data_IF_959214770722
#
_entry.id   IF_959214770722
#
_cell.length_a   1.000
_cell.length_b   1.000
_cell.length_c   1.000
_cell.angle_alpha   90.00
_cell.angle_beta   90.00
_cell.angle_gamma   90.00
#
_symmetry.space_group_name_H-M   'P 1'
#
loop_
_entity.id
_entity.type
_entity.pdbx_description
1 polymer ?
#
# COMPACT_ATOMS: atom_id res chain seq x y z
N UNK A 1 16.44 20.11 3.22
CA UNK A 1 17.19 18.87 4.16
C UNK A 1 16.32 17.64 3.90
N UNK A 2 16.66 16.92 2.76
CA UNK A 2 15.74 15.81 2.27
C UNK A 2 16.51 14.76 3.17
N UNK A 3 15.47 13.59 3.65
CA UNK A 3 15.73 13.10 4.62
C UNK A 3 16.41 11.56 3.83
N UNK A 4 17.68 11.26 3.70
CA UNK A 4 17.92 10.33 2.50
C UNK A 4 17.99 8.95 3.32
N UNK A 5 17.17 8.37 3.86
CA UNK A 5 16.46 7.08 4.05
C UNK A 5 15.73 6.48 3.00
N UNK A 6 16.45 5.26 2.28
CA UNK A 6 15.60 4.64 1.31
C UNK A 6 14.46 3.73 1.89
N UNK A 7 12.90 3.67 2.09
CA UNK A 7 12.55 2.54 2.53
C UNK A 7 12.38 1.06 1.69
N UNK A 8 12.04 0.08 2.08
CA UNK A 8 11.80 -1.08 1.51
C UNK A 8 10.49 -0.98 0.34
N UNK A 9 9.74 -0.04 0.32
CA UNK A 9 9.15 -0.10 -0.86
C UNK A 9 10.17 0.85 -2.58
N UNK A 10 10.84 1.75 -1.87
CA UNK A 10 11.52 2.94 -2.79
C UNK A 10 12.79 1.82 -3.09
N UNK A 11 13.04 0.79 -2.28
CA UNK A 11 14.21 -0.21 -2.65
C UNK A 11 13.34 -0.94 -3.62
N UNK A 12 12.45 -1.78 -3.17
CA UNK A 12 11.66 -2.67 -4.58
C UNK A 12 11.51 -2.22 -5.40
N UNK A 13 10.58 -1.13 -5.71
CA UNK A 13 10.61 -0.11 -6.97
C UNK A 13 11.77 0.43 -8.24
N UNK A 14 12.83 0.50 -7.36
CA UNK A 14 13.90 0.76 -7.69
C UNK A 14 14.47 -0.46 -8.41
N UNK A 15 14.32 -1.52 -7.67
CA UNK A 15 14.58 -3.21 -7.85
C UNK A 15 13.84 -3.51 -9.73
N UNK A 16 12.65 -3.27 -8.97
CA UNK A 16 11.48 -3.91 -10.12
C UNK A 16 11.75 -2.96 -11.39
N UNK A 17 12.12 -1.48 -11.62
CA UNK A 17 11.52 -0.71 -12.84
C UNK A 17 13.33 -1.26 -13.07
N UNK A 18 14.25 -1.59 -12.93
CA UNK A 18 15.52 -1.77 -13.57
C UNK A 18 15.62 -3.18 -14.01
N UNK A 19 14.93 -3.71 -13.54
CA UNK A 19 14.49 -5.51 -14.20
C UNK A 19 13.86 -5.38 -15.30
N UNK A 20 12.52 -4.04 -15.32
CA UNK A 20 11.50 -3.76 -16.24
C UNK A 20 12.30 -3.71 -18.00
N UNK A 21 13.15 -2.55 -17.09
CA UNK A 21 13.82 -1.80 -18.10
C UNK A 21 14.76 -2.39 -18.95
N UNK A 22 15.52 -3.81 -18.35
CA UNK A 22 16.37 -4.28 -18.94
C UNK A 22 15.34 -5.31 -19.64
N UNK A 23 14.10 -5.97 -19.25
CA UNK A 23 13.61 -6.96 -20.43
C UNK A 23 13.18 -6.05 -21.43
N UNK A 24 12.81 -4.99 -21.37
CA UNK A 24 12.03 -4.13 -22.39
C UNK A 24 13.17 -4.31 -23.58
N UNK A 25 14.72 -3.97 -22.95
CA UNK A 25 16.06 -3.47 -23.94
C UNK A 25 16.38 -5.05 -25.15
N UNK A 26 15.83 -5.83 -24.39
CA UNK A 26 16.14 -7.42 -24.72
C UNK A 26 17.23 -7.93 -24.24
N UNK A 27 17.78 -7.62 -23.57
CA UNK A 27 19.19 -8.62 -22.52
C UNK A 27 18.60 -9.48 -22.29
N UNK A 28 17.79 -10.70 -22.26
CA UNK A 28 17.12 -11.39 -21.45
C UNK A 28 18.18 -12.63 -21.04
N UNK A 29 19.21 -12.02 -20.44
CA UNK A 29 19.81 -13.03 -18.94
C UNK A 29 19.84 -12.47 -17.81
N UNK A 30 18.68 -12.18 -17.42
CA UNK A 30 19.13 -11.30 -15.91
C UNK A 30 18.81 -12.54 -14.67
N UNK A 31 19.82 -12.46 -14.62
CA UNK A 31 20.64 -13.28 -12.99
C UNK A 31 20.23 -12.85 -12.05
N UNK A 32 20.41 -13.38 -11.03
CA UNK A 32 20.38 -12.86 -8.95
C UNK A 32 21.48 -12.45 -9.19
N UNK A 33 22.72 -12.96 -9.68
CA UNK A 33 24.22 -12.17 -9.74
C UNK A 33 24.26 -11.14 -10.33
N UNK A 34 23.94 -10.77 -11.76
CA UNK A 34 23.68 -9.36 -12.18
C UNK A 34 23.13 -8.29 -11.39
N UNK A 35 21.83 -8.81 -11.05
CA UNK A 35 21.03 -8.33 -9.95
C UNK A 35 22.01 -7.44 -9.05
N UNK A 36 22.51 -8.84 -8.28
CA UNK A 36 23.43 -8.22 -7.27
C UNK A 36 24.85 -6.83 -7.34
N UNK A 37 25.36 -7.46 -8.21
CA UNK A 37 26.59 -6.38 -8.91
C UNK A 37 26.23 -5.52 -9.55
N UNK A 38 25.28 -4.94 -10.12
CA UNK A 38 25.15 -3.93 -10.82
C UNK A 38 23.84 -3.41 -10.12
N UNK A 39 22.71 -3.42 -9.60
CA UNK A 39 21.78 -2.73 -9.12
C UNK A 39 21.78 -2.58 -7.72
N UNK A 40 22.59 -3.32 -7.28
CA UNK A 40 22.74 -2.69 -5.21
C UNK A 40 24.27 -2.11 -5.34
N UNK A 41 24.51 -1.62 -6.50
CA UNK A 41 25.89 -0.66 -6.50
C UNK A 41 25.18 1.02 -6.50
N UNK A 42 24.22 0.93 -7.21
CA UNK A 42 23.44 2.20 -7.68
C UNK A 42 22.86 2.69 -6.38
N UNK A 43 22.48 1.78 -5.72
CA UNK A 43 21.75 2.40 -4.02
C UNK A 43 22.49 2.99 -3.64
N UNK A 44 22.17 4.12 -2.42
CA UNK A 44 23.29 4.31 -1.55
C UNK A 44 24.10 3.55 -0.67
N UNK A 45 25.13 4.09 0.43
CA UNK A 45 25.60 3.18 0.94
C UNK A 45 24.69 1.94 2.44
N UNK A 46 23.74 3.23 2.60
CA UNK A 46 22.87 3.04 3.56
C UNK A 46 21.49 1.64 2.99
N UNK A 47 21.67 1.65 1.95
CA UNK A 47 20.30 0.95 1.39
C UNK A 47 20.95 -0.30 0.61
N UNK A 48 21.89 -0.61 0.63
CA UNK A 48 22.45 -1.61 -0.03
C UNK A 48 22.47 -2.89 0.37
N UNK A 49 22.40 -2.92 1.86
CA UNK A 49 22.29 -4.43 2.42
C UNK A 49 20.69 -4.47 2.26
N UNK A 50 19.95 -3.80 2.31
CA UNK A 50 18.51 -4.12 2.23
C UNK A 50 17.87 -4.72 0.92
N UNK A 51 19.32 -3.72 -0.44
CA UNK A 51 19.19 -3.92 -1.97
C UNK A 51 19.07 -5.56 -1.43
N UNK A 52 20.37 -6.54 -1.61
CA UNK A 52 20.89 -7.73 -1.48
C UNK A 52 19.95 -8.32 -0.81
N UNK A 53 19.08 -8.07 0.33
CA UNK A 53 17.93 -8.86 1.28
C UNK A 53 17.20 -9.40 0.00
N UNK A 54 16.63 -8.00 -0.30
CA UNK A 54 14.97 -8.42 -1.39
C UNK A 54 15.60 -9.08 -2.39
N UNK A 55 16.47 -9.15 -2.87
CA UNK A 55 17.11 -9.85 -4.07
C UNK A 55 17.09 -11.50 -4.10
N UNK A 56 18.26 -11.36 -2.96
CA UNK A 56 18.27 -13.01 -2.59
C UNK A 56 16.72 -13.45 -2.05
N UNK A 57 16.01 -13.35 -0.91
CA UNK A 57 14.86 -13.63 -0.84
C UNK A 57 13.97 -13.57 -1.90
N UNK A 58 13.65 -12.67 -2.63
CA UNK A 58 12.30 -12.66 -3.32
C UNK A 58 12.92 -12.32 -4.82
N UNK A 59 13.85 -12.44 -5.45
CA UNK A 59 14.39 -11.87 -6.46
C UNK A 59 13.57 -13.17 -8.10
N UNK A 60 13.68 -14.28 -7.89
CA UNK A 60 12.77 -14.91 -8.88
C UNK A 60 10.98 -14.61 -8.68
N UNK A 61 10.94 -14.21 -7.49
CA UNK A 61 8.98 -14.03 -7.53
C UNK A 61 9.18 -12.64 -7.95
N UNK A 62 10.21 -11.55 -7.60
CA UNK A 62 9.88 -10.22 -8.04
C UNK A 62 9.76 -9.65 -9.76
N UNK A 63 10.53 -11.26 -10.29
CA UNK A 63 10.66 -11.03 -12.13
C UNK A 63 9.34 -11.67 -12.25
N UNK A 64 8.86 -13.00 -11.79
CA UNK A 64 8.01 -13.62 -12.53
C UNK A 64 6.48 -12.99 -11.91
N UNK A 65 6.11 -11.94 -10.68
CA UNK A 65 5.38 -10.94 -10.72
C UNK A 65 5.30 -9.74 -11.96
N UNK A 66 6.46 -9.30 -11.85
CA UNK A 66 6.40 -8.36 -12.38
C UNK A 66 5.99 -8.69 -14.20
N UNK A 67 6.61 -10.22 -14.58
CA UNK A 67 6.05 -10.36 -16.07
C UNK A 67 4.35 -10.51 -16.08
N UNK A 68 4.26 -10.88 -14.83
CA UNK A 68 2.45 -11.14 -14.77
C UNK A 68 1.58 -9.37 -14.38
N UNK A 69 2.25 -8.39 -13.93
CA UNK A 69 1.87 -7.68 -13.76
C UNK A 69 1.97 -6.20 -14.03
N UNK A 70 3.52 -6.23 -15.00
CA UNK A 70 3.86 -5.58 -15.82
C UNK A 70 3.96 -3.79 -15.23
N UNK A 71 4.23 -3.86 -13.77
CA UNK A 71 3.78 -2.69 -13.14
C UNK A 71 5.05 -3.06 -11.94
N UNK A 72 5.92 -1.99 -11.47
CA UNK A 72 6.90 -1.98 -10.50
C UNK A 72 6.20 -1.43 -9.11
N UNK A 73 5.21 -0.79 -9.28
CA UNK A 73 4.34 -0.33 -7.83
C UNK A 73 3.22 -1.63 -7.75
N UNK A 74 2.60 -2.15 -8.45
CA UNK A 74 1.98 -3.29 -8.03
C UNK A 74 2.83 -4.37 -7.88
N UNK A 75 3.80 -4.85 -8.39
CA UNK A 75 4.56 -5.91 -7.88
C UNK A 75 5.11 -5.86 -6.52
N UNK A 76 5.69 -4.26 -6.09
CA UNK A 76 6.15 -4.49 -5.10
C UNK A 76 5.03 -3.97 -3.87
N UNK A 77 3.59 -4.01 -3.85
CA UNK A 77 2.65 -3.99 -3.08
C UNK A 77 2.20 -5.47 -3.26
N UNK A 78 2.15 -6.16 -3.81
CA UNK A 78 1.75 -7.61 -4.33
C UNK A 78 2.71 -8.37 -3.30
N UNK A 79 3.82 -8.06 -2.76
CA UNK A 79 4.70 -8.90 -1.75
C UNK A 79 4.35 -7.61 -0.28
N UNK A 80 3.66 -6.65 -0.68
CA UNK A 80 3.69 -5.75 0.93
C UNK A 80 5.06 -5.06 1.08
N UNK A 81 5.71 -4.54 0.52
CA UNK A 81 6.70 -3.83 0.28
C UNK A 81 6.42 -2.17 0.24
N UNK A 82 5.35 -2.38 -0.48
CA UNK A 82 4.84 -0.70 -0.65
C UNK A 82 3.49 -1.46 -0.44
N UNK A 83 2.78 -0.09 0.38
CA UNK A 83 1.28 0.47 0.66
C UNK A 83 0.83 0.02 -0.70
N UNK A 84 -0.38 -1.26 -0.48
CA UNK A 84 -1.36 -1.21 -1.36
C UNK A 84 -2.15 0.58 -1.58
N UNK A 85 -2.02 1.12 -2.63
CA UNK A 85 -3.28 1.80 -2.86
C UNK A 85 -4.14 1.73 -1.90
N UNK A 86 -4.37 1.97 -0.79
CA UNK A 86 -5.60 1.91 -0.11
C UNK A 86 -6.72 3.02 -0.80
N UNK A 87 -7.80 2.13 -1.14
CA UNK A 87 -8.78 2.57 -1.66
C UNK A 87 -8.86 4.25 -0.57
N UNK A 88 -8.43 5.19 -1.30
CA UNK A 88 -8.24 5.79 -0.08
C UNK A 88 -8.94 5.87 1.12
N UNK A 89 -8.34 5.71 2.18
CA UNK A 89 -9.64 6.07 3.44
C UNK A 89 -9.38 7.33 3.19
N UNK A 90 -10.25 8.26 2.55
CA UNK A 90 -10.21 9.23 2.32
C UNK A 90 -11.55 9.93 3.80
N UNK A 91 -10.92 11.02 4.34
CA UNK A 91 -11.98 11.90 6.01
C UNK A 91 -13.21 11.79 4.64
N UNK A 92 -14.24 11.09 5.39
CA UNK A 92 -15.60 11.09 4.68
C UNK A 92 -15.87 9.54 4.21
N UNK A 93 -15.05 8.75 4.34
CA UNK A 93 -15.28 7.04 3.65
C UNK A 93 -16.50 6.26 4.39
N UNK A 94 -15.76 6.14 5.66
CA UNK A 94 -16.39 6.07 6.70
C UNK A 94 -17.85 6.91 6.84
N UNK A 95 -19.02 6.04 6.80
CA UNK A 95 -20.61 7.12 7.06
C UNK A 95 -20.55 8.01 8.33
N UNK A 96 -20.10 7.11 9.19
CA UNK A 96 -20.30 7.19 10.76
C UNK A 96 -19.57 8.68 10.95
N UNK A 97 -18.33 9.03 9.99
CA UNK A 97 -17.70 10.64 10.32
C UNK A 97 -18.73 11.84 9.75
N UNK A 98 -19.79 11.04 8.74
CA UNK A 98 -20.41 12.49 8.18
C UNK A 98 -21.40 12.99 9.53
N UNK A 99 -21.68 12.79 10.65
CA UNK A 99 -21.88 13.17 11.91
C UNK A 99 -23.23 13.05 12.33
N UNK A 100 -23.51 13.86 13.40
CA UNK A 100 -24.97 13.66 14.04
C UNK A 100 -26.70 13.24 13.23
N UNK A 101 -26.04 14.51 11.99
CA UNK A 101 -27.30 14.63 11.29
C UNK A 101 -27.41 13.24 10.42
N UNK A 102 -26.32 12.17 10.27
CA UNK A 102 -26.31 11.35 9.34
C UNK A 102 -26.43 10.00 10.51
N UNK A 103 -26.04 9.64 11.62
CA UNK A 103 -25.98 8.46 12.68
C UNK A 103 -27.52 8.65 13.49
N UNK A 104 -27.90 10.13 13.72
CA UNK A 104 -28.97 9.58 14.23
C UNK A 104 -30.58 10.05 13.32
N UNK A 105 -30.40 9.71 11.80
CA UNK A 105 -31.47 9.68 11.17
C UNK A 105 -32.38 8.42 11.50
N UNK A 106 -31.82 7.08 11.53
CA UNK A 106 -32.53 6.69 12.05
C UNK A 106 -31.82 5.26 13.18
N UNK A 107 -32.91 4.41 13.96
CA UNK A 107 -31.78 3.45 14.26
C UNK A 107 -30.96 2.41 13.77
N UNK A 108 -30.76 2.05 12.56
CA UNK A 108 -30.43 1.31 11.77
C UNK A 108 -28.91 2.58 11.40
N UNK A 109 -28.95 3.65 11.19
CA UNK A 109 -27.95 4.42 10.84
C UNK A 109 -27.15 4.73 12.57
N UNK A 110 -27.83 4.49 13.56
CA UNK A 110 -26.94 5.14 15.12
C UNK A 110 -27.00 3.35 15.47
N UNK A 111 -27.20 2.80 15.21
CA UNK A 111 -26.98 1.16 15.59
C UNK A 111 -25.73 0.57 15.00
N UNK A 112 -25.68 1.06 13.07
CA UNK A 112 -24.27 0.73 12.56
C UNK A 112 -23.17 1.19 12.94
N UNK A 113 -23.33 2.83 13.76
CA UNK A 113 -22.61 3.53 14.06
C UNK A 113 -22.12 3.38 15.57
N UNK A 114 -22.91 2.68 16.45
CA UNK A 114 -22.49 2.52 18.04
C UNK A 114 -22.74 3.57 18.70
N UNK A 115 -24.06 4.86 17.55
CA UNK A 115 -24.19 5.92 18.57
C UNK A 115 -25.71 6.12 19.03
N UNK A 116 -25.99 4.80 19.22
CA UNK A 116 -27.23 4.98 19.64
C UNK A 116 -27.94 5.33 20.70
N UNK A 117 -26.91 5.24 21.96
CA UNK A 117 -27.02 6.23 23.24
C UNK A 117 -26.98 8.10 22.83
N UNK A 118 -26.39 8.10 21.88
CA UNK A 118 -26.26 9.40 21.81
C UNK A 118 -27.78 10.00 21.16
N UNK A 119 -27.86 9.11 20.25
CA UNK A 119 -29.03 9.57 19.73
C UNK A 119 -30.21 9.58 20.53
N UNK A 120 -30.39 8.79 21.32
CA UNK A 120 -31.90 8.26 22.36
C UNK A 120 -31.58 9.65 22.97
N UNK A 121 -30.23 9.93 23.84
CA UNK A 121 -30.38 11.20 24.92
C UNK A 121 -30.07 12.10 24.49
N UNK A 122 -29.64 12.23 23.59
CA UNK A 122 -29.37 14.01 22.60
C UNK A 122 -30.23 14.44 21.52
N UNK A 123 -30.47 13.36 20.49
CA UNK A 123 -31.56 13.71 19.25
C UNK A 123 -32.85 13.49 19.65
N UNK A 124 -33.03 12.11 20.14
CA UNK A 124 -34.94 11.56 20.45
C UNK A 124 -35.15 11.86 21.54
N UNK A 125 -34.77 12.34 22.18
CA UNK A 125 -35.38 12.28 23.25
C UNK A 125 -36.31 11.27 24.16
N UNK A 126 -35.61 9.94 23.46
CA UNK A 126 -35.98 8.96 24.47
C UNK A 126 -36.95 8.04 23.66
N UNK A 127 -37.49 8.64 22.12
CA UNK A 127 -38.68 8.34 21.59
C UNK A 127 -37.82 7.79 20.10
N UNK A 128 -37.48 6.77 19.81
CA UNK A 128 -37.03 5.62 19.01
C UNK A 128 -37.54 5.94 17.42
N UNK A 129 -36.95 6.38 16.46
CA UNK A 129 -37.50 6.79 15.06
C UNK A 129 -37.33 5.46 14.79
N UNK A 130 -38.96 5.31 13.77
CA UNK A 130 -39.74 4.16 13.26
C UNK A 130 -38.53 4.16 12.26
N UNK A 131 -38.50 2.79 11.55
CA UNK A 131 -37.88 2.12 10.78
C UNK A 131 -38.17 2.60 9.34
#
# INVERSE_FOLDING_TARGET
MVNMHLDKCQICRGIVSYVDEKLRDGQATITIDTLLEEICRLFPHSAKEQCRNIIEVYGPYLVNLLAELGDPQKVCQGISFCPKSSSQQLLGGDKCTWGPSYWCQTQIHATACEATEHCQTSVWKGVTPLI
#
